data_IF_270178790951
#
_entry.id   IF_270178790951
#
_cell.length_a   1.000
_cell.length_b   1.000
_cell.length_c   1.000
_cell.angle_alpha   90.00
_cell.angle_beta   90.00
_cell.angle_gamma   90.00
#
_symmetry.space_group_name_H-M   'P 1'
#
loop_
_entity.id
_entity.type
_entity.pdbx_description
1 polymer ?
#
# COMPACT_ATOMS: atom_id res chain seq x y z
N UNK A 1 -8.68 30.69 -7.88
CA UNK A 1 -9.44 29.13 -7.74
C UNK A 1 -8.74 28.66 -6.53
N UNK A 2 -9.80 28.77 -5.52
CA UNK A 2 -8.93 28.31 -4.57
C UNK A 2 -9.53 26.43 -4.59
N UNK A 3 -8.36 25.40 -4.25
CA UNK A 3 -8.65 24.11 -4.35
C UNK A 3 -8.91 23.75 -2.38
N UNK A 4 -9.88 23.72 -1.70
CA UNK A 4 -9.59 22.99 -0.55
C UNK A 4 -9.81 21.41 -0.53
N UNK A 5 -8.74 20.73 0.22
CA UNK A 5 -9.09 19.18 0.26
C UNK A 5 -9.53 19.30 2.14
N UNK A 6 -10.59 18.70 2.04
CA UNK A 6 -11.60 18.12 3.30
C UNK A 6 -10.87 17.01 4.08
N UNK A 7 -9.96 17.11 4.76
CA UNK A 7 -9.36 16.09 5.52
C UNK A 7 -10.82 15.97 6.32
N UNK A 8 -11.44 14.16 6.33
CA UNK A 8 -12.25 13.81 7.72
C UNK A 8 -11.78 14.18 9.38
N UNK A 9 -12.95 14.28 9.60
CA UNK A 9 -12.35 14.20 11.08
C UNK A 9 -12.96 12.93 11.75
N UNK A 10 -12.43 11.59 11.51
CA UNK A 10 -12.82 10.30 11.21
C UNK A 10 -12.50 10.08 12.96
N UNK A 11 -11.98 10.55 13.96
CA UNK A 11 -11.87 10.76 15.31
C UNK A 11 -11.23 8.85 15.68
N UNK A 12 -11.61 7.99 16.27
CA UNK A 12 -11.21 6.74 16.34
C UNK A 12 -10.73 5.68 15.64
N UNK A 13 -12.00 6.52 13.98
CA UNK A 13 -11.97 5.24 12.71
C UNK A 13 -10.51 4.80 12.04
N UNK A 14 -9.66 4.89 12.69
CA UNK A 14 -8.53 4.36 11.50
C UNK A 14 -8.99 2.83 11.22
N UNK A 15 -8.98 2.38 10.23
CA UNK A 15 -9.54 1.10 10.06
C UNK A 15 -8.15 0.39 10.39
N UNK A 16 -8.44 -1.01 10.40
CA UNK A 16 -7.86 -2.05 10.83
C UNK A 16 -7.17 -2.79 9.41
N UNK A 17 -6.14 -3.09 9.38
CA UNK A 17 -5.31 -4.14 7.91
C UNK A 17 -6.27 -4.98 7.27
N UNK A 18 -7.06 -5.68 8.45
CA UNK A 18 -8.40 -6.83 7.67
C UNK A 18 -9.18 -5.95 7.07
N UNK A 19 -9.84 -4.69 7.09
CA UNK A 19 -10.69 -3.71 7.02
C UNK A 19 -10.25 -3.17 5.60
N UNK A 20 -8.25 -2.80 5.77
CA UNK A 20 -7.94 -2.06 4.60
C UNK A 20 -7.98 -3.67 3.18
N UNK A 21 -8.10 -4.93 3.83
CA UNK A 21 -8.13 -5.64 2.60
C UNK A 21 -6.67 -6.39 2.90
N UNK A 22 -5.73 -6.25 3.48
CA UNK A 22 -4.59 -7.11 3.87
C UNK A 22 -5.15 -8.93 4.39
N UNK A 23 -4.31 -9.58 3.96
CA UNK A 23 -4.49 -10.93 4.30
C UNK A 23 -3.75 -11.19 5.54
N UNK A 24 -4.23 -12.18 6.31
CA UNK A 24 -3.48 -13.15 7.36
C UNK A 24 -2.16 -13.04 7.20
N UNK A 25 -1.87 -13.79 6.30
CA UNK A 25 -0.09 -13.85 6.24
C UNK A 25 0.25 -12.09 6.43
N UNK A 26 -0.11 -11.47 5.40
CA UNK A 26 0.32 -9.86 5.73
C UNK A 26 0.41 -9.64 6.68
N UNK A 27 -0.98 -9.51 7.10
CA UNK A 27 -0.90 -8.76 8.38
C UNK A 27 0.03 -9.35 9.52
N UNK A 28 0.25 -10.64 9.35
CA UNK A 28 1.26 -11.76 10.86
C UNK A 28 2.46 -10.55 10.25
N UNK A 29 3.39 -10.48 9.07
CA UNK A 29 4.44 -9.99 8.68
C UNK A 29 4.80 -8.02 9.29
N UNK A 30 3.29 -7.32 8.78
CA UNK A 30 3.35 -6.20 9.04
C UNK A 30 3.30 -6.23 10.91
N UNK A 31 2.87 -6.95 11.63
CA UNK A 31 3.11 -6.57 13.13
C UNK A 31 4.62 -7.32 13.25
N UNK A 32 4.89 -8.10 12.92
CA UNK A 32 6.56 -8.51 13.42
C UNK A 32 6.87 -7.30 13.32
N UNK A 33 7.24 -7.12 11.69
CA UNK A 33 7.40 -5.25 11.50
C UNK A 33 7.70 -4.24 12.51
N UNK A 34 6.80 -3.99 12.74
CA UNK A 34 6.24 -2.75 14.19
C UNK A 34 6.39 -3.30 15.25
N UNK A 35 6.96 -4.53 15.78
CA UNK A 35 7.39 -4.93 17.18
C UNK A 35 8.40 -5.18 17.02
N UNK A 36 9.57 -4.86 15.79
CA UNK A 36 11.23 -4.66 15.65
C UNK A 36 11.02 -2.94 17.07
N UNK A 37 12.26 -3.24 17.80
CA UNK A 37 13.26 -2.03 18.37
C UNK A 37 13.13 -0.81 17.68
N UNK A 38 13.46 -1.03 16.14
CA UNK A 38 14.36 -0.22 15.62
C UNK A 38 14.56 -0.77 14.21
N UNK A 39 14.17 0.30 12.85
CA UNK A 39 14.49 -0.36 11.62
C UNK A 39 13.24 0.55 10.85
N UNK A 40 13.39 0.52 9.44
CA UNK A 40 12.53 1.15 8.59
C UNK A 40 11.55 0.65 7.83
N UNK A 41 10.31 0.90 7.50
CA UNK A 41 9.34 -0.15 6.72
C UNK A 41 8.75 1.12 5.72
N UNK A 42 8.77 0.92 5.10
CA UNK A 42 8.63 1.97 3.66
C UNK A 42 7.33 1.09 2.74
N UNK A 43 6.17 1.99 2.76
CA UNK A 43 5.49 2.03 1.83
C UNK A 43 5.01 2.41 0.07
N UNK A 44 4.98 1.52 -0.43
CA UNK A 44 4.99 2.32 -1.90
C UNK A 44 3.94 2.26 -3.04
N UNK A 45 3.50 2.70 -3.63
CA UNK A 45 2.57 2.35 -4.71
C UNK A 45 2.13 4.07 -5.45
N UNK A 46 1.05 4.19 -6.26
CA UNK A 46 0.89 5.42 -6.79
C UNK A 46 0.18 6.14 -6.44
N UNK A 47 -0.01 7.30 -6.99
CA UNK A 47 -1.13 8.10 -6.38
C UNK A 47 -2.44 7.61 -5.87
N UNK A 48 -2.77 7.68 -4.58
CA UNK A 48 -4.21 7.17 -4.39
C UNK A 48 -4.07 5.76 -4.37
N UNK A 49 -2.75 5.28 -4.00
CA UNK A 49 -3.18 3.78 -3.96
C UNK A 49 -3.14 3.42 -2.30
N UNK A 50 -3.69 4.18 -1.67
CA UNK A 50 -4.08 4.07 -0.01
C UNK A 50 -3.10 4.24 0.52
N UNK A 51 -1.71 4.39 0.82
CA UNK A 51 -0.63 4.62 1.41
C UNK A 51 -0.92 5.42 2.84
N UNK A 52 -1.36 6.43 2.36
CA UNK A 52 -1.45 7.12 4.00
C UNK A 52 -2.60 6.61 4.76
N UNK A 53 -3.67 6.15 4.26
CA UNK A 53 -4.74 5.15 5.23
C UNK A 53 -3.99 4.18 5.50
N UNK A 54 -2.82 3.44 5.01
CA UNK A 54 -2.69 2.50 5.75
C UNK A 54 -1.18 2.40 6.21
N UNK A 55 -0.38 3.68 6.59
CA UNK A 55 0.52 3.66 7.17
C UNK A 55 -0.08 4.70 8.85
N UNK A 56 -1.17 5.45 8.56
CA UNK A 56 -2.46 5.59 9.91
C UNK A 56 -2.55 4.41 10.58
N UNK A 57 -3.04 3.67 9.84
CA UNK A 57 -3.27 2.11 10.24
C UNK A 57 -1.99 1.61 10.95
N UNK A 58 -0.93 1.48 10.70
CA UNK A 58 0.33 1.46 10.90
C UNK A 58 0.92 1.89 11.76
N UNK A 59 0.37 3.14 12.59
CA UNK A 59 0.58 3.60 13.78
C UNK A 59 -0.32 3.77 14.78
N UNK A 60 -1.40 3.20 14.25
CA UNK A 60 -2.22 2.74 15.16
C UNK A 60 -2.58 2.16 15.86
N UNK A 61 -1.89 0.81 15.32
CA UNK A 61 -1.10 -0.90 15.53
C UNK A 61 0.05 -0.69 16.44
N UNK A 62 1.17 -0.03 16.03
CA UNK A 62 2.18 0.67 16.76
C UNK A 62 1.84 1.02 18.26
N UNK A 63 0.85 1.99 18.23
CA UNK A 63 0.77 2.69 19.65
C UNK A 63 -0.03 1.25 20.30
N UNK A 64 -1.29 1.18 20.02
CA UNK A 64 -1.93 -0.10 20.79
C UNK A 64 -1.24 -1.44 21.51
N UNK A 65 0.31 -1.71 20.82
CA UNK A 65 1.01 -3.09 20.93
C UNK A 65 1.73 -2.27 21.95
N UNK A 66 2.15 -0.66 21.85
CA UNK A 66 3.28 -0.23 22.48
C UNK A 66 2.89 0.67 23.20
N UNK A 67 1.76 0.48 24.78
CA UNK A 67 1.29 1.48 25.51
C UNK A 67 2.24 2.19 26.21
N UNK A 68 2.60 3.72 25.99
CA UNK A 68 3.43 4.74 26.91
C UNK A 68 4.59 4.89 25.83
N UNK A 69 4.46 4.61 24.82
CA UNK A 69 5.96 4.84 23.69
C UNK A 69 5.12 5.75 23.20
N UNK A 70 6.50 7.04 22.46
CA UNK A 70 5.94 8.16 21.64
C UNK A 70 5.90 8.31 20.34
N UNK A 71 5.03 8.05 19.34
CA UNK A 71 5.18 8.56 18.47
C UNK A 71 4.79 9.45 18.05
N UNK A 72 6.07 9.95 16.76
CA UNK A 72 6.05 10.98 16.37
C UNK A 72 5.42 11.34 14.85
N UNK A 73 4.77 12.42 14.36
CA UNK A 73 4.83 12.49 12.96
C UNK A 73 5.12 13.52 11.85
N UNK A 74 5.26 13.88 10.91
CA UNK A 74 5.87 15.18 10.18
C UNK A 74 4.73 14.40 8.62
N UNK A 75 3.94 15.70 8.30
CA UNK A 75 2.88 15.26 7.57
C UNK A 75 2.94 16.81 6.86
N UNK A 76 2.90 16.63 5.52
CA UNK A 76 2.62 17.63 4.70
C UNK A 76 0.82 17.25 3.89
N UNK A 77 0.33 18.06 3.64
CA UNK A 77 -0.45 18.23 4.89
C UNK A 77 -0.66 16.77 6.00
N UNK A 78 -1.28 17.00 6.91
CA UNK A 78 -1.95 15.97 7.89
C UNK A 78 -3.22 15.66 6.82
N UNK A 79 -3.39 14.26 6.87
CA UNK A 79 -4.14 13.43 6.00
C UNK A 79 -5.40 12.89 7.35
N UNK A 80 -5.37 13.44 8.80
CA UNK A 80 -6.48 13.02 9.36
C UNK A 80 -5.17 12.76 10.92
N UNK A 81 -6.41 12.42 11.76
CA UNK A 81 -6.17 12.54 13.45
C UNK A 81 -5.76 10.90 13.66
N UNK A 82 -4.39 11.28 14.38
CA UNK A 82 -3.67 9.70 14.88
C UNK A 82 -4.10 9.94 16.71
N UNK A 83 -4.51 9.51 17.26
CA UNK A 83 -5.26 9.47 18.54
C UNK A 83 -3.54 9.02 19.18
N UNK A 84 -2.95 9.63 20.61
CA UNK A 84 -1.36 9.36 21.21
C UNK A 84 -0.52 9.32 20.21
N UNK A 85 -0.81 10.03 19.34
CA UNK A 85 0.55 10.34 18.42
C UNK A 85 0.95 12.25 18.24
N UNK A 86 2.01 12.31 18.56
CA UNK A 86 2.66 14.11 18.72
C UNK A 86 2.16 14.29 16.90
N UNK A 87 1.12 14.91 16.22
CA UNK A 87 1.59 15.61 14.85
C UNK A 87 1.86 16.68 14.46
N UNK A 88 3.00 16.73 14.02
CA UNK A 88 3.73 17.95 13.30
C UNK A 88 3.32 17.99 11.59
N UNK A 89 2.66 18.85 11.54
CA UNK A 89 2.36 19.47 9.70
C UNK A 89 3.69 20.22 9.74
N UNK A 90 4.33 20.33 7.97
CA UNK A 90 5.28 20.54 7.42
C UNK A 90 4.88 22.16 6.94
N UNK A 91 4.94 23.61 7.92
CA UNK A 91 4.51 24.91 7.53
C UNK A 91 5.63 25.64 6.51
N UNK A 92 5.68 26.03 5.58
CA UNK A 92 6.72 26.35 4.87
C UNK A 92 6.15 27.52 3.39
N UNK A 93 6.66 28.31 2.88
CA UNK A 93 6.61 28.43 1.43
C UNK A 93 6.45 27.32 0.57
N UNK A 94 5.57 26.71 0.12
CA UNK A 94 5.67 25.81 -1.05
C UNK A 94 6.02 26.42 -2.45
N UNK A 95 6.06 27.05 -2.71
CA UNK A 95 6.62 27.63 -3.73
C UNK A 95 7.89 28.06 -3.77
N UNK A 96 8.68 27.71 -2.98
CA UNK A 96 10.02 27.38 -2.59
C UNK A 96 10.87 26.68 -2.34
N UNK A 97 11.01 25.67 -3.15
CA UNK A 97 11.81 24.15 -2.95
C UNK A 97 12.84 23.89 -2.11
N UNK A 98 13.64 25.22 -1.55
CA UNK A 98 14.97 25.08 -0.86
C UNK A 98 14.08 25.50 0.71
N UNK A 99 13.17 26.10 0.63
CA UNK A 99 12.15 26.18 1.68
C UNK A 99 11.84 25.18 2.31
N UNK A 100 11.12 24.06 0.90
CA UNK A 100 10.58 22.90 1.76
C UNK A 100 11.21 22.25 2.08
N UNK A 101 12.31 21.79 1.50
CA UNK A 101 13.91 20.64 1.88
C UNK A 101 14.14 20.83 3.32
N UNK A 102 14.13 22.75 3.53
CA UNK A 102 15.00 22.89 4.78
C UNK A 102 13.69 22.73 5.90
N UNK A 103 12.48 22.62 5.72
CA UNK A 103 11.30 22.78 7.02
C UNK A 103 11.90 21.13 7.64
N UNK A 104 11.19 20.30 6.25
CA UNK A 104 11.42 18.80 6.33
C UNK A 104 12.91 18.23 7.28
N UNK A 105 13.97 18.79 6.82
CA UNK A 105 15.19 18.63 7.47
C UNK A 105 14.84 18.99 8.54
N UNK A 106 14.84 20.50 9.03
CA UNK A 106 14.52 20.93 10.31
C UNK A 106 13.55 19.69 11.26
N UNK A 107 12.33 19.64 10.33
CA UNK A 107 11.38 18.47 11.37
C UNK A 107 11.69 17.54 11.86
N UNK A 108 12.17 17.05 11.04
CA UNK A 108 12.92 15.48 11.24
C UNK A 108 14.27 15.92 12.53
N UNK A 109 15.10 16.81 12.18
CA UNK A 109 16.45 16.78 13.40
C UNK A 109 16.06 17.10 14.57
N UNK A 110 14.57 17.93 14.73
CA UNK A 110 13.79 18.52 15.87
C UNK A 110 12.88 17.36 16.48
N UNK A 111 12.46 16.80 15.33
CA UNK A 111 11.89 14.94 16.21
C UNK A 111 12.64 14.44 16.98
N UNK A 112 13.57 14.09 16.32
CA UNK A 112 14.48 12.87 17.39
C UNK A 112 15.18 14.07 18.43
N UNK A 113 15.11 15.05 18.54
CA UNK A 113 14.97 15.34 19.69
C UNK A 113 14.48 15.84 20.99
N UNK A 114 12.74 15.16 21.04
CA UNK A 114 11.85 14.92 21.18
C UNK A 114 11.45 13.63 22.04
N UNK A 115 13.02 12.71 22.08
CA UNK A 115 12.89 11.05 22.21
C UNK A 115 11.76 10.11 22.06
N UNK A 116 11.79 10.61 20.74
CA UNK A 116 10.61 9.66 19.87
C UNK A 116 11.31 7.92 19.84
N UNK A 117 10.48 7.41 20.55
CA UNK A 117 10.76 5.82 19.97
C UNK A 117 10.33 5.60 18.44
N UNK A 118 8.79 5.77 17.63
CA UNK A 118 8.93 6.09 16.11
C UNK A 118 8.87 7.22 15.70
N UNK A 119 9.08 7.33 14.28
CA UNK A 119 9.00 8.55 13.42
C UNK A 119 7.92 7.62 12.58
N UNK A 120 6.64 8.78 11.91
CA UNK A 120 6.21 8.60 11.05
C UNK A 120 6.60 9.71 9.76
N UNK A 121 6.97 9.60 9.13
CA UNK A 121 7.11 10.76 8.34
C UNK A 121 6.60 10.66 6.69
N UNK A 122 5.59 11.02 6.11
CA UNK A 122 4.71 10.94 5.16
C UNK A 122 5.50 10.55 3.98
N UNK A 123 5.90 11.56 3.25
CA UNK A 123 6.84 11.02 2.07
C UNK A 123 8.43 11.13 2.13
N UNK A 124 9.06 10.38 1.77
CA UNK A 124 10.37 10.53 1.39
C UNK A 124 10.43 10.93 -0.54
N UNK A 125 10.76 12.58 -0.31
CA UNK A 125 10.68 13.12 -1.48
C UNK A 125 12.15 13.05 -2.52
N UNK A 126 12.98 13.52 -1.49
CA UNK A 126 14.95 13.67 -2.14
C UNK A 126 15.67 12.87 -0.70
N UNK A 127 16.32 13.36 -1.22
CA UNK A 127 18.19 12.84 -0.66
C UNK A 127 17.80 12.77 0.88
N UNK A 128 17.43 13.94 1.49
CA UNK A 128 18.01 15.06 2.41
C UNK A 128 17.10 14.22 3.69
N UNK A 129 15.54 13.79 3.23
CA UNK A 129 14.60 13.48 4.23
C UNK A 129 15.07 11.85 3.75
N UNK A 130 15.54 11.13 2.64
CA UNK A 130 15.62 9.68 2.88
C UNK A 130 17.06 9.68 3.93
N UNK A 131 18.11 10.44 3.90
CA UNK A 131 19.20 10.04 5.09
C UNK A 131 18.56 10.32 6.63
N UNK A 132 17.93 11.82 6.14
CA UNK A 132 17.64 11.61 7.71
C UNK A 132 16.48 10.85 8.42
N UNK A 133 15.80 10.04 7.92
CA UNK A 133 14.83 9.17 8.57
C UNK A 133 15.71 7.81 8.30
N UNK A 134 16.73 7.65 7.52
CA UNK A 134 17.95 6.14 7.77
C UNK A 134 18.46 6.57 8.76
N UNK A 135 18.96 7.81 9.63
CA UNK A 135 19.80 8.02 10.31
C UNK A 135 18.72 7.77 11.56
N UNK A 136 17.67 7.95 11.50
CA UNK A 136 16.80 7.92 12.83
C UNK A 136 16.47 6.45 13.14
N UNK A 137 16.52 5.61 11.70
CA UNK A 137 16.49 4.08 12.17
C UNK A 137 17.33 3.36 12.37
N UNK A 138 18.62 4.16 11.86
CA UNK A 138 20.10 3.38 12.72
C UNK A 138 20.50 4.26 14.10
N UNK A 139 20.00 5.08 14.74
CA UNK A 139 19.77 5.43 15.99
C UNK A 139 18.74 4.99 17.21
N UNK A 140 18.33 3.54 16.81
CA UNK A 140 17.09 3.11 17.72
C UNK A 140 15.72 3.34 17.67
N UNK A 141 15.74 3.89 15.98
CA UNK A 141 13.73 4.55 15.88
C UNK A 141 13.30 3.52 15.05
N UNK A 142 11.63 3.45 15.35
CA UNK A 142 10.98 2.67 14.03
C UNK A 142 10.95 4.01 13.19
N UNK A 143 10.99 3.48 11.84
CA UNK A 143 10.36 4.95 11.08
C UNK A 143 9.57 3.93 9.99
N UNK A 144 8.20 4.51 10.16
CA UNK A 144 7.45 4.64 9.19
C UNK A 144 7.20 5.51 8.00
N UNK A 145 7.47 5.15 6.77
CA UNK A 145 7.23 6.16 5.59
C UNK A 145 6.84 6.07 4.40
N UNK A 146 6.73 6.74 3.54
CA UNK A 146 6.45 6.32 1.87
C UNK A 146 7.16 6.69 0.89
N UNK A 147 6.99 6.26 -0.51
CA UNK A 147 7.87 6.21 -1.48
C UNK A 147 7.00 5.66 -2.36
N UNK A 148 7.27 6.72 -3.43
CA UNK A 148 6.34 6.46 -5.38
C UNK A 148 7.22 5.42 -6.04
N UNK A 149 6.83 4.00 -5.86
CA UNK A 149 7.55 2.87 -6.47
C UNK A 149 6.57 1.70 -7.19
N UNK A 150 6.42 1.29 -8.21
CA UNK A 150 5.60 0.26 -8.54
C UNK A 150 5.92 -1.14 -8.29
N UNK A 151 6.95 -1.60 -7.32
CA UNK A 151 7.08 -2.91 -7.00
C UNK A 151 7.20 -2.68 -5.26
N UNK A 152 7.56 -3.57 -4.11
CA UNK A 152 8.17 -3.97 -2.83
C UNK A 152 9.48 -3.55 -2.69
N UNK A 153 10.40 -4.15 -3.76
CA UNK A 153 11.37 -4.88 -4.63
C UNK A 153 11.85 -3.05 -5.19
N UNK A 154 11.38 -2.27 -5.92
CA UNK A 154 11.59 -1.64 -5.91
C UNK A 154 11.88 -0.22 -5.32
N UNK A 155 12.02 -0.28 -4.08
CA UNK A 155 12.06 0.46 -3.45
C UNK A 155 13.05 0.55 -2.80
N UNK A 156 14.14 -0.26 -2.69
CA UNK A 156 15.75 -0.34 -2.49
C UNK A 156 16.53 0.45 -3.83
N UNK A 157 15.82 0.15 -4.89
CA UNK A 157 16.33 0.90 -6.43
C UNK A 157 16.46 1.91 -6.09
N UNK A 158 14.90 2.53 -6.16
CA UNK A 158 14.63 3.73 -5.70
C UNK A 158 15.40 4.49 -5.00
N UNK A 159 15.73 3.90 -3.80
CA UNK A 159 16.64 5.21 -2.83
C UNK A 159 17.82 5.41 -3.49
N UNK A 160 18.68 3.87 -3.87
CA UNK A 160 19.71 4.06 -4.56
C UNK A 160 19.96 4.90 -5.76
N UNK A 161 18.96 4.58 -6.49
CA UNK A 161 19.02 5.69 -7.88
C UNK A 161 18.84 6.92 -7.33
N UNK A 162 18.43 7.89 -6.23
CA UNK A 162 18.30 9.09 -5.51
C UNK A 162 19.44 9.24 -4.80
N UNK A 163 20.48 8.45 -4.94
CA UNK A 163 21.75 8.43 -4.48
C UNK A 163 22.45 7.94 -3.04
N UNK A 164 21.24 7.32 -2.54
CA UNK A 164 21.89 6.08 -1.28
C UNK A 164 22.36 5.38 -1.53
N UNK A 165 23.27 4.74 -0.67
CA UNK A 165 24.06 3.94 -0.20
C UNK A 165 23.56 2.68 -0.59
N UNK A 166 24.25 1.80 -1.39
CA UNK A 166 23.43 0.76 -1.64
C UNK A 166 23.77 -0.83 -0.29
N UNK A 167 24.91 0.03 0.18
CA UNK A 167 25.23 -1.28 1.44
C UNK A 167 24.43 -0.86 2.21
N UNK A 168 23.84 0.49 2.83
CA UNK A 168 22.87 1.28 3.72
C UNK A 168 21.78 0.42 3.62
N UNK A 169 21.44 0.78 2.34
CA UNK A 169 19.63 0.24 1.92
C UNK A 169 19.28 -1.13 2.59
N UNK A 170 20.29 -1.81 1.44
CA UNK A 170 20.60 -3.03 1.38
C UNK A 170 20.74 -4.41 2.95
N UNK A 171 20.85 -3.63 3.69
CA UNK A 171 20.79 -3.80 5.25
C UNK A 171 18.93 -4.73 5.84
N UNK A 172 18.95 -5.79 6.23
CA UNK A 172 18.15 -6.37 6.52
C UNK A 172 17.61 -5.90 8.35
N UNK A 173 18.54 -5.53 8.69
CA UNK A 173 18.70 -4.66 9.72
C UNK A 173 17.46 -3.24 9.80
N UNK A 174 18.08 -2.50 8.94
CA UNK A 174 17.72 -1.10 8.96
C UNK A 174 16.23 -0.97 7.91
N UNK A 175 16.10 -1.60 6.43
CA UNK A 175 15.24 -1.81 6.05
C UNK A 175 14.27 -3.31 6.31
N UNK A 176 13.60 -3.24 7.28
CA UNK A 176 13.07 -4.10 7.87
C UNK A 176 11.29 -4.56 7.16
N UNK A 177 11.03 -3.54 6.13
CA UNK A 177 9.88 -3.69 6.26
C UNK A 177 9.85 -2.98 4.33
N UNK A 178 9.10 -3.83 3.51
CA UNK A 178 8.97 -3.18 2.34
C UNK A 178 7.47 -3.65 1.94
N UNK A 179 6.79 -2.39 1.38
CA UNK A 179 5.42 -2.87 1.21
C UNK A 179 4.87 -1.87 -0.47
N UNK A 180 4.35 -2.61 -0.92
CA UNK A 180 3.64 -2.31 -2.50
C UNK A 180 2.58 -2.38 -2.49
N UNK A 181 1.49 -1.28 -2.57
CA UNK A 181 0.06 -1.43 -3.15
C UNK A 181 -0.49 -0.82 -3.65
N UNK A 182 -2.27 -1.22 -4.42
CA UNK A 182 -2.66 -0.30 -5.04
C UNK A 182 -4.18 -0.69 -4.69
N UNK A 183 -5.24 0.33 -5.12
CA UNK A 183 -6.45 0.10 -4.53
C UNK A 183 -7.27 -0.47 -5.57
N UNK A 184 -8.18 -1.49 -5.56
CA UNK A 184 -9.27 -1.87 -6.22
C UNK A 184 -10.28 -1.99 -6.16
N UNK A 185 -11.94 -1.59 -6.70
CA UNK A 185 -13.17 -1.59 -6.36
C UNK A 185 -13.45 -2.55 -5.55
N UNK A 186 -14.47 -2.58 -5.37
CA UNK A 186 -15.39 -3.80 -4.11
C UNK A 186 -16.48 -3.66 -4.57
N UNK A 187 -16.97 -5.26 -5.14
CA UNK A 187 -18.40 -5.26 -5.85
C UNK A 187 -19.13 -5.09 -4.72
N UNK A 188 -20.60 -4.57 -5.09
CA UNK A 188 -21.69 -4.79 -3.86
C UNK A 188 -22.13 -6.09 -3.91
N UNK A 189 -22.10 -6.48 -2.92
CA UNK A 189 -22.39 -7.93 -2.58
C UNK A 189 -24.47 -8.20 -2.77
N UNK A 190 -24.99 -7.08 -2.80
CA UNK A 190 -26.39 -7.20 -3.29
C UNK A 190 -26.93 -7.50 -4.84
N UNK A 191 -26.37 -6.77 -5.64
CA UNK A 191 -26.22 -7.00 -6.92
C UNK A 191 -25.09 -7.37 -7.81
N UNK A 192 -24.09 -7.73 -7.31
CA UNK A 192 -23.20 -8.33 -8.05
C UNK A 192 -23.54 -9.51 -9.18
N UNK A 193 -22.80 -10.02 -10.25
CA UNK A 193 -23.75 -10.59 -11.20
C UNK A 193 -22.44 -12.06 -11.34
N UNK A 194 -22.77 -13.48 -11.14
CA UNK A 194 -22.29 -14.78 -10.74
C UNK A 194 -21.86 -14.78 -11.97
N UNK A 195 -20.59 -15.41 -12.32
CA UNK A 195 -20.05 -15.83 -13.74
C UNK A 195 -21.26 -16.76 -14.23
N UNK A 196 -21.59 -17.59 -13.95
CA UNK A 196 -22.64 -18.11 -15.30
C UNK A 196 -23.46 -17.46 -15.80
N UNK A 197 -23.90 -16.51 -15.49
CA UNK A 197 -24.82 -15.41 -15.80
C UNK A 197 -23.91 -14.21 -16.80
N UNK A 198 -22.75 -13.91 -16.50
CA UNK A 198 -21.99 -12.99 -17.25
C UNK A 198 -21.39 -13.37 -18.76
N UNK A 199 -20.39 -14.81 -17.91
CA UNK A 199 -19.43 -15.72 -19.10
C UNK A 199 -20.11 -15.87 -20.73
N UNK A 200 -21.35 -15.93 -20.40
CA UNK A 200 -22.10 -16.10 -21.81
C UNK A 200 -22.29 -14.61 -22.46
N UNK A 201 -22.02 -13.68 -22.17
CA UNK A 201 -22.07 -12.15 -22.71
C UNK A 201 -20.65 -11.55 -22.81
N UNK A 202 -19.85 -12.15 -22.62
CA UNK A 202 -18.25 -11.60 -22.43
C UNK A 202 -17.85 -12.34 -24.32
N UNK A 203 -16.48 -11.33 -24.45
CA UNK A 203 -16.04 -11.94 -25.72
C UNK A 203 -15.69 -12.55 -25.74
N UNK A 204 -15.25 -13.53 -26.72
CA UNK A 204 -14.49 -15.04 -26.15
C UNK A 204 -13.07 -14.50 -25.52
N UNK A 205 -12.55 -13.63 -26.42
CA UNK A 205 -10.92 -13.78 -25.91
C UNK A 205 -11.01 -12.80 -24.07
N UNK A 206 -11.77 -12.42 -23.64
CA UNK A 206 -12.16 -11.47 -22.28
C UNK A 206 -12.23 -13.28 -21.84
N UNK A 207 -12.96 -14.32 -22.46
CA UNK A 207 -13.38 -15.07 -21.47
C UNK A 207 -12.77 -16.52 -21.16
N UNK A 208 -11.74 -16.69 -22.48
CA UNK A 208 -10.59 -17.73 -22.24
C UNK A 208 -9.68 -16.94 -21.49
N UNK A 209 -9.60 -15.57 -21.87
CA UNK A 209 -7.98 -14.76 -20.96
C UNK A 209 -8.26 -14.86 -19.23
N UNK A 210 -9.96 -15.00 -19.15
CA UNK A 210 -10.38 -15.19 -16.91
C UNK A 210 -10.59 -16.75 -16.86
N UNK A 211 -10.70 -17.32 -17.63
CA UNK A 211 -10.69 -18.95 -17.44
C UNK A 211 -9.37 -19.44 -17.50
N UNK A 212 -8.17 -19.07 -18.08
CA UNK A 212 -6.63 -19.29 -18.01
C UNK A 212 -5.88 -18.72 -16.96
N UNK A 213 -6.19 -17.14 -16.35
CA UNK A 213 -5.71 -16.54 -15.42
C UNK A 213 -6.34 -17.02 -14.02
N UNK A 214 -7.62 -16.95 -13.83
CA UNK A 214 -8.89 -17.20 -12.64
C UNK A 214 -8.73 -18.58 -12.42
N UNK A 215 -8.54 -19.46 -12.92
CA UNK A 215 -8.73 -20.42 -12.86
C UNK A 215 -7.28 -21.91 -12.47
N UNK A 216 -7.16 -21.19 -11.12
CA UNK A 216 -5.72 -21.60 -10.48
C UNK A 216 -6.36 -22.55 -9.44
N UNK A 217 -6.22 -23.72 -9.50
CA UNK A 217 -6.11 -24.79 -8.29
C UNK A 217 -6.79 -24.02 -7.25
N UNK A 218 -5.53 -24.15 -6.20
CA UNK A 218 -6.31 -23.60 -4.73
C UNK A 218 -6.76 -22.26 -4.81
N UNK A 219 -6.64 -21.26 -5.42
CA UNK A 219 -6.21 -20.08 -5.14
C UNK A 219 -7.46 -19.12 -5.70
N UNK A 220 -7.96 -19.36 -6.97
CA UNK A 220 -9.31 -18.83 -7.47
C UNK A 220 -10.12 -19.91 -8.54
N UNK A 221 -11.51 -20.17 -8.27
CA UNK A 221 -11.87 -21.08 -9.53
C UNK A 221 -13.22 -19.77 -10.25
N UNK A 222 -13.42 -20.35 -11.45
CA UNK A 222 -14.09 -19.48 -12.19
C UNK A 222 -15.99 -19.80 -11.45
N UNK A 223 -16.31 -20.55 -10.90
CA UNK A 223 -17.69 -20.63 -10.17
C UNK A 223 -17.35 -19.48 -9.18
N UNK A 224 -16.40 -19.20 -8.45
CA UNK A 224 -16.51 -18.01 -7.36
C UNK A 224 -16.20 -16.47 -7.75
N UNK A 225 -16.32 -16.03 -9.25
CA UNK A 225 -15.74 -14.82 -10.34
C UNK A 225 -17.27 -14.23 -9.71
N UNK A 226 -16.95 -13.41 -10.07
CA UNK A 226 -18.45 -11.83 -9.50
C UNK A 226 -18.15 -11.07 -10.21
N UNK A 227 -18.96 -10.44 -11.32
CA UNK A 227 -18.86 -9.37 -12.05
C UNK A 227 -20.14 -8.12 -11.30
N UNK A 228 -19.13 -6.79 -11.80
CA UNK A 228 -20.17 -5.37 -11.69
C UNK A 228 -20.75 -5.82 -12.25
N UNK A 229 -22.36 -4.76 -11.06
CA UNK A 229 -23.64 -4.86 -12.35
C UNK A 229 -23.34 -3.30 -12.30
N UNK A 230 -23.56 -2.91 -14.14
CA UNK A 230 -23.10 -1.48 -14.15
C UNK A 230 -24.67 -0.41 -13.67
N UNK A 231 -25.67 -1.05 -13.10
CA UNK A 231 -26.66 -0.47 -12.94
C UNK A 231 -26.79 -0.50 -11.50
N UNK A 232 -25.94 -1.00 -10.30
CA UNK A 232 -26.18 -1.03 -9.28
C UNK A 232 -27.85 -1.44 -8.33
N UNK A 233 -27.37 -1.04 -7.33
CA UNK A 233 -29.00 -1.46 -6.67
C UNK A 233 -29.47 0.05 -5.80
N UNK A 234 -30.46 -0.32 -4.92
CA UNK A 234 -30.75 0.42 -3.59
C UNK A 234 -29.53 0.94 -2.51
N UNK A 235 -28.59 -0.61 -2.52
CA UNK A 235 -27.63 -0.33 -1.58
C UNK A 235 -26.65 0.63 -2.10
N UNK A 236 -26.11 -0.12 -2.90
CA UNK A 236 -24.81 0.94 -3.93
C UNK A 236 -25.24 2.15 -4.05
N UNK A 237 -26.49 2.57 -4.75
CA UNK A 237 -26.24 3.42 -5.54
C UNK A 237 -26.42 4.94 -5.01
N UNK A 238 -25.73 6.10 -4.87
CA UNK A 238 -25.93 7.06 -4.11
C UNK A 238 -26.06 8.11 -5.17
N UNK A 239 -27.32 9.68 -4.98
CA UNK A 239 -27.33 10.42 -5.14
C UNK A 239 -26.23 11.44 -5.32
N UNK A 240 -25.52 12.20 -6.00
CA UNK A 240 -24.85 13.14 -5.67
C UNK A 240 -25.88 14.40 -5.90
N UNK A 241 -25.76 15.46 -4.90
CA UNK A 241 -26.45 16.49 -4.56
C UNK A 241 -25.72 16.96 -4.50
N UNK A 242 -25.85 18.84 -5.30
CA UNK A 242 -25.13 19.83 -5.39
C UNK A 242 -26.15 20.66 -5.37
N UNK A 243 -26.44 21.85 -4.27
CA UNK A 243 -26.90 22.66 -3.67
C UNK A 243 -28.75 22.32 -4.18
N UNK A 244 -28.71 20.88 -3.66
CA UNK A 244 -30.46 20.77 -3.61
C UNK A 244 -30.73 19.89 -4.81
N UNK A 245 -29.54 19.87 -5.83
CA UNK A 245 -30.49 19.42 -6.95
C UNK A 245 -29.26 18.39 -7.29
N UNK A 246 -30.23 16.94 -7.39
CA UNK A 246 -29.10 15.79 -8.11
C UNK A 246 -28.87 16.38 -9.28
N UNK A 247 -27.28 15.42 -9.25
CA UNK A 247 -26.17 16.01 -10.33
C UNK A 247 -25.82 14.59 -11.00
N UNK A 248 -26.05 13.61 -10.23
CA UNK A 248 -25.62 12.15 -10.99
C UNK A 248 -25.90 11.70 -10.26
N UNK A 249 -25.22 9.56 -9.73
CA UNK A 249 -25.33 8.85 -9.33
C UNK A 249 -23.91 8.36 -8.94
N UNK A 250 -23.77 7.69 -7.95
CA UNK A 250 -22.13 7.03 -7.80
C UNK A 250 -22.70 5.60 -6.67
N UNK A 251 -21.65 4.77 -6.61
CA UNK A 251 -21.68 3.58 -6.35
C UNK A 251 -21.80 2.31 -7.76
N UNK A 252 -23.08 2.79 -8.43
CA UNK A 252 -23.39 1.22 -9.35
C UNK A 252 -22.47 0.68 -9.63
N UNK A 253 -23.09 -0.61 -8.42
CA UNK A 253 -22.47 -1.65 -8.25
C UNK A 253 -20.66 -1.92 -7.79
N UNK A 254 -20.86 -1.04 -6.66
CA UNK A 254 -19.19 -0.74 -6.08
C UNK A 254 -20.07 0.11 -4.91
N UNK A 255 -19.37 -0.91 -3.74
CA UNK A 255 -19.77 -0.20 -2.29
C UNK A 255 -18.08 0.62 -1.68
N UNK A 256 -16.90 0.05 -1.99
CA UNK A 256 -15.66 0.67 -1.95
C UNK A 256 -14.65 0.55 -2.56
N UNK A 257 -13.41 0.14 -2.01
CA UNK A 257 -12.08 -0.09 -2.18
C UNK A 257 -11.33 -1.06 -1.28
N UNK A 258 -10.40 -2.18 -2.12
CA UNK A 258 -9.41 -2.67 -1.00
C UNK A 258 -8.22 -2.70 -1.55
N UNK A 259 -7.28 -2.70 -0.64
CA UNK A 259 -6.18 -3.00 -1.07
C UNK A 259 -5.15 -4.62 -1.52
N UNK A 260 -4.94 -4.38 -2.69
CA UNK A 260 -3.89 -5.41 -3.09
C UNK A 260 -2.52 -5.14 -2.93
N UNK A 261 -1.70 -6.00 -1.86
CA UNK A 261 -0.41 -5.42 -1.70
C UNK A 261 0.83 -6.95 -1.94
N UNK A 262 1.90 -6.06 -2.27
CA UNK A 262 3.05 -7.40 -1.56
C UNK A 262 3.46 -6.64 -0.43
N UNK A 263 3.80 -7.59 0.41
CA UNK A 263 4.68 -7.40 1.95
C UNK A 263 6.05 -8.22 2.02
N UNK A 264 7.32 -7.79 1.88
CA UNK A 264 7.89 -8.25 2.42
C UNK A 264 8.82 -7.66 3.15
N UNK A 265 9.27 -8.66 4.47
CA UNK A 265 9.93 -8.31 5.38
C UNK A 265 11.51 -8.81 4.90
N UNK A 266 12.79 -8.60 4.48
CA UNK A 266 13.44 -8.67 3.75
C UNK A 266 14.61 -9.46 4.82
N UNK A 267 15.38 -10.17 4.51
CA UNK A 267 16.46 -11.00 4.65
C UNK A 267 18.10 -10.57 3.89
N UNK A 268 19.02 -10.94 4.48
CA UNK A 268 20.35 -10.25 3.88
C UNK A 268 20.69 -11.16 2.65
N UNK A 269 20.00 -12.65 2.39
CA UNK A 269 20.00 -12.69 1.29
C UNK A 269 19.21 -12.48 0.22
N UNK A 270 17.94 -11.88 0.56
CA UNK A 270 17.16 -11.25 -0.52
C UNK A 270 18.06 -10.36 -1.04
N UNK A 271 18.74 -9.43 -0.19
CA UNK A 271 19.12 -8.01 -0.22
C UNK A 271 20.52 -8.28 -1.44
N UNK A 272 21.36 -9.85 -0.83
CA UNK A 272 22.81 -10.02 -1.25
C UNK A 272 22.18 -10.60 -2.97
N UNK A 273 20.90 -11.26 -2.77
CA UNK A 273 20.71 -11.56 -4.53
C UNK A 273 20.00 -9.85 -4.78
N UNK A 274 19.23 -9.28 -4.68
CA UNK A 274 19.10 -8.49 -5.70
C UNK A 274 20.32 -7.31 -6.47
N UNK A 275 21.45 -7.43 -5.41
CA UNK A 275 22.64 -6.69 -5.32
C UNK A 275 23.06 -7.68 -6.49
N UNK A 276 23.47 -8.83 -6.64
CA UNK A 276 24.37 -8.94 -7.24
C UNK A 276 23.68 -9.93 -8.92
N UNK A 277 22.20 -10.11 -8.83
CA UNK A 277 21.89 -10.93 -9.78
C UNK A 277 20.42 -10.03 -10.10
N UNK A 278 19.74 -8.81 -9.52
CA UNK A 278 19.45 -8.25 -9.88
C UNK A 278 17.61 -8.24 -9.25
N UNK A 279 16.81 -7.33 -9.65
CA UNK A 279 15.48 -7.74 -9.19
C UNK A 279 14.87 -8.81 -9.50
N UNK A 280 14.87 -9.76 -10.67
CA UNK A 280 14.03 -10.46 -10.80
C UNK A 280 14.49 -11.69 -10.24
N UNK A 281 15.27 -12.40 -10.16
CA UNK A 281 16.23 -13.13 -9.16
C UNK A 281 15.53 -13.14 -7.62
N UNK A 282 15.73 -11.77 -7.20
CA UNK A 282 14.91 -11.75 -6.24
C UNK A 282 13.56 -11.31 -5.75
N UNK A 283 13.36 -11.59 -6.98
CA UNK A 283 11.42 -11.87 -6.95
C UNK A 283 11.16 -13.06 -6.82
N UNK A 284 12.15 -13.73 -7.33
CA UNK A 284 11.96 -15.79 -7.82
C UNK A 284 12.23 -15.99 -6.68
N UNK A 285 13.57 -15.37 -5.80
CA UNK A 285 13.87 -15.85 -4.15
C UNK A 285 12.86 -15.84 -3.19
N UNK A 286 12.00 -14.89 -3.39
CA UNK A 286 10.80 -14.09 -2.32
C UNK A 286 10.09 -14.80 -2.89
N UNK A 287 9.45 -15.50 -3.86
CA UNK A 287 8.25 -15.95 -4.10
C UNK A 287 7.92 -17.59 -3.52
N UNK A 288 9.43 -18.24 -3.88
CA UNK A 288 9.63 -19.50 -4.05
C UNK A 288 10.11 -19.80 -2.82
N UNK A 289 11.18 -19.24 -2.04
CA UNK A 289 11.91 -19.82 -0.81
C UNK A 289 11.26 -18.88 0.38
N UNK A 290 11.06 -17.10 0.50
CA UNK A 290 10.45 -16.65 1.54
C UNK A 290 8.87 -17.08 2.02
N UNK A 291 8.32 -17.83 0.84
CA UNK A 291 6.99 -18.04 0.57
C UNK A 291 5.82 -16.24 0.58
N UNK A 292 6.58 -15.70 -0.43
CA UNK A 292 6.04 -14.60 -0.36
C UNK A 292 4.41 -14.27 -1.12
N UNK A 293 4.10 -13.76 -0.98
CA UNK A 293 2.62 -13.54 -1.85
C UNK A 293 2.52 -12.41 -2.90
N UNK A 294 2.48 -12.44 -4.39
CA UNK A 294 2.55 -11.31 -5.35
C UNK A 294 1.19 -10.69 -5.04
N UNK A 295 1.68 -9.91 -6.23
CA UNK A 295 0.08 -8.90 -6.19
C UNK A 295 -0.96 -9.50 -6.69
N UNK A 296 -0.73 -10.56 -8.10
CA UNK A 296 -1.58 -11.12 -8.46
C UNK A 296 -2.40 -12.53 -8.19
N UNK A 297 -1.28 -12.88 -7.01
CA UNK A 297 -2.04 -14.12 -6.04
C UNK A 297 -2.70 -13.32 -4.62
N UNK A 298 -2.59 -12.39 -4.39
CA UNK A 298 -3.42 -11.31 -3.21
C UNK A 298 -4.55 -11.10 -4.17
N UNK A 299 -4.56 -10.64 -5.78
CA UNK A 299 -5.69 -10.09 -6.61
C UNK A 299 -6.62 -11.61 -6.50
N UNK A 300 -6.13 -12.72 -7.04
CA UNK A 300 -6.97 -13.62 -6.87
C UNK A 300 -7.40 -14.57 -5.93
N UNK A 301 -7.55 -14.27 -4.96
CA UNK A 301 -7.61 -14.62 -3.70
C UNK A 301 -8.92 -13.24 -3.24
N UNK A 302 -8.91 -12.67 -3.68
CA UNK A 302 -10.08 -11.11 -3.63
C UNK A 302 -11.37 -11.74 -4.74
N UNK A 303 -10.80 -11.85 -5.65
CA UNK A 303 -11.51 -12.37 -6.63
C UNK A 303 -12.70 -13.40 -6.00
N UNK A 304 -11.59 -14.82 -5.62
CA UNK A 304 -12.41 -15.71 -5.51
C UNK A 304 -13.13 -15.88 -4.40
N UNK A 305 -13.11 -14.12 -3.34
CA UNK A 305 -13.93 -14.53 -2.05
C UNK A 305 -15.34 -13.79 -2.90
N UNK A 306 -15.32 -13.33 -4.21
CA UNK A 306 -16.39 -12.76 -5.11
C UNK A 306 -16.19 -11.09 -4.68
N UNK A 307 -15.89 -10.61 -3.96
CA UNK A 307 -14.86 -9.55 -3.82
C UNK A 307 -14.77 -8.19 -4.46
N UNK A 308 -14.20 -9.06 -5.95
CA UNK A 308 -13.75 -8.11 -6.77
C UNK A 308 -13.50 -8.21 -8.27
N UNK A 309 -14.20 -7.70 -8.67
CA UNK A 309 -14.49 -7.84 -10.73
C UNK A 309 -12.70 -8.03 -10.71
N UNK A 310 -12.91 -9.05 -11.99
CA UNK A 310 -11.57 -9.67 -12.66
C UNK A 310 -11.42 -8.63 -13.57
N UNK A 311 -12.22 -8.22 -14.53
CA UNK A 311 -12.01 -7.44 -15.67
C UNK A 311 -11.35 -5.95 -14.73
N UNK A 312 -12.90 -5.45 -14.15
CA UNK A 312 -11.69 -4.28 -13.18
C UNK A 312 -10.97 -3.41 -12.56
N UNK A 313 -10.34 -5.02 -12.16
CA UNK A 313 -9.33 -5.41 -11.38
C UNK A 313 -8.02 -5.15 -12.29
N UNK A 314 -7.97 -6.02 -13.68
CA UNK A 314 -6.49 -5.92 -14.38
C UNK A 314 -6.45 -5.09 -15.03
N UNK A 315 -7.18 -4.28 -15.02
CA UNK A 315 -6.76 -2.54 -15.69
C UNK A 315 -5.97 -2.15 -14.70
N UNK A 316 -5.90 -2.43 -13.44
CA UNK A 316 -5.21 -1.61 -12.11
C UNK A 316 -4.24 -2.58 -11.96
N UNK A 317 -3.84 -4.28 -12.04
CA UNK A 317 -3.15 -5.39 -11.72
C UNK A 317 -4.08 -5.97 -12.98
N UNK A 318 -2.61 -6.14 -14.22
CA UNK A 318 -2.70 -6.78 -14.87
C UNK A 318 -3.09 -8.69 -14.13
N UNK A 319 -3.93 -9.85 -14.59
CA UNK A 319 -3.59 -10.90 -13.87
C UNK A 319 -2.33 -11.90 -14.67
N UNK A 320 -1.74 -11.23 -15.67
CA UNK A 320 -0.51 -11.73 -16.32
C UNK A 320 0.72 -11.32 -15.96
N UNK A 321 0.66 -10.42 -15.10
CA UNK A 321 1.45 -9.80 -14.36
C UNK A 321 2.86 -10.34 -13.82
N UNK A 322 2.15 -11.68 -12.76
CA UNK A 322 3.53 -12.96 -12.61
C UNK A 322 4.16 -13.46 -14.10
N UNK A 323 3.60 -13.91 -14.86
CA UNK A 323 4.50 -14.56 -16.26
C UNK A 323 4.97 -13.49 -16.98
N UNK A 324 4.68 -12.12 -17.00
CA UNK A 324 5.61 -11.33 -16.96
C UNK A 324 6.43 -10.86 -16.53
N UNK A 325 6.76 -11.19 -15.50
CA UNK A 325 7.55 -10.69 -14.65
C UNK A 325 8.54 -11.73 -14.25
N UNK A 326 8.34 -12.96 -14.74
CA UNK A 326 9.09 -14.70 -14.63
C UNK A 326 10.29 -14.34 -15.51
N UNK A 327 11.10 -15.23 -15.71
CA UNK A 327 11.73 -15.67 -16.61
C UNK A 327 11.99 -16.78 -16.11
N UNK A 328 11.22 -17.34 -17.27
CA UNK A 328 11.15 -19.13 -17.54
C UNK A 328 12.60 -19.53 -17.74
N UNK A 329 13.39 -20.12 -16.69
CA UNK A 329 14.99 -20.84 -17.05
C UNK A 329 14.42 -21.71 -18.31
N UNK A 330 15.34 -20.65 -19.27
CA UNK A 330 15.31 -21.34 -20.51
C UNK A 330 16.85 -22.46 -20.57
#
# INVERSE_FOLDING_TARGET
>A
IAVMRLIPDDGDKVPTFKQLGFIPEQIRLLNIMLRRPEGKIVLSGPTGSGKSTTLRSACRVYLDDNQGRHLLTIEDPLEGQILGATQTPIICDKSDEDAVKLAWSRAISSAMRLDPDAIMEGEMRDLISMMSTTYAAQTGHIVLTTLHTNSALGIPERMITMGMNADLICDAQLLIGMISQRLVPTLCPSCRIPWETRAPELRDDERDYLERHCNKDSLCSTDNIWFRNPHGCSECNHDVIINGRKRGEIGKGLTGRTVIAEVIEPDNRLFQILKTRGKVAARKYWLENMKGISRVEHLLRRINEGLVDPLEADRIIPLDEDERLSIDDV
#
